data_IF_985310509351
#
_entry.id   IF_985310509351
#
_cell.length_a   1.000
_cell.length_b   1.000
_cell.length_c   1.000
_cell.angle_alpha   90.00
_cell.angle_beta   90.00
_cell.angle_gamma   90.00
#
_symmetry.space_group_name_H-M   'P 1'
#
loop_
_entity.id
_entity.type
_entity.pdbx_description
1 polymer ?
#
# COMPACT_ATOMS: atom_id res chain seq x y z
N UNK A 1 13.96 -40.66 33.52
CA UNK A 1 14.74 -39.40 32.70
C UNK A 1 13.88 -39.01 32.06
N UNK A 2 12.95 -37.76 31.90
CA UNK A 2 11.76 -37.54 31.52
C UNK A 2 12.41 -36.59 29.98
N UNK A 3 11.75 -37.40 28.99
CA UNK A 3 11.69 -36.88 27.28
C UNK A 3 11.27 -35.21 27.73
N UNK A 4 11.90 -34.37 27.85
CA UNK A 4 11.01 -32.76 27.34
C UNK A 4 10.75 -32.95 25.72
N UNK A 5 9.75 -32.83 25.85
CA UNK A 5 9.08 -32.45 24.63
C UNK A 5 9.73 -31.11 23.68
N UNK A 6 10.38 -31.38 22.51
CA UNK A 6 10.96 -30.16 21.94
C UNK A 6 9.87 -29.29 22.10
N UNK A 7 8.80 -28.83 21.87
CA UNK A 7 7.93 -27.76 21.69
C UNK A 7 7.86 -27.78 23.34
N UNK A 8 8.47 -27.80 24.39
CA UNK A 8 9.03 -26.97 25.83
C UNK A 8 9.89 -26.41 25.61
N UNK A 9 10.81 -27.01 24.60
CA UNK A 9 12.18 -26.76 24.82
C UNK A 9 12.58 -25.50 24.40
N UNK A 10 11.83 -25.26 23.14
CA UNK A 10 11.71 -24.04 22.41
C UNK A 10 10.56 -23.04 22.97
N UNK A 11 9.63 -23.25 23.68
CA UNK A 11 8.95 -22.15 24.71
C UNK A 11 10.11 -21.63 25.81
N UNK A 12 10.79 -22.56 26.12
CA UNK A 12 11.81 -22.38 27.26
C UNK A 12 12.94 -21.17 27.01
N UNK A 13 13.30 -21.39 25.70
CA UNK A 13 14.43 -20.62 25.07
C UNK A 13 13.53 -19.14 24.55
N UNK A 14 12.41 -19.35 24.21
CA UNK A 14 11.92 -17.90 23.79
C UNK A 14 11.43 -17.42 24.67
N UNK A 15 10.96 -17.78 25.82
CA UNK A 15 10.82 -17.26 26.90
C UNK A 15 11.71 -16.53 27.94
N UNK A 16 12.97 -17.38 27.47
CA UNK A 16 14.23 -16.74 28.72
C UNK A 16 14.93 -15.80 27.33
N UNK A 17 15.18 -15.24 26.47
CA UNK A 17 15.28 -14.45 25.73
C UNK A 17 15.22 -12.91 26.06
N UNK A 18 16.81 -12.38 26.61
CA UNK A 18 16.74 -11.06 26.77
C UNK A 18 17.20 -10.01 26.30
N UNK A 19 16.45 -9.69 25.25
CA UNK A 19 16.65 -8.25 24.17
C UNK A 19 17.78 -7.21 24.65
N UNK A 20 17.79 -7.14 25.58
CA UNK A 20 18.90 -5.80 26.17
C UNK A 20 19.95 -6.16 26.59
N UNK A 21 20.57 -7.76 26.31
CA UNK A 21 21.30 -8.54 26.76
C UNK A 21 22.01 -9.63 25.45
N UNK A 22 23.42 -8.95 24.83
CA UNK A 22 23.69 -9.79 23.43
C UNK A 22 23.91 -11.40 23.67
N UNK A 23 24.74 -11.35 24.89
CA UNK A 23 24.89 -12.51 25.45
C UNK A 23 23.90 -13.39 25.07
N UNK A 24 22.83 -13.26 25.78
CA UNK A 24 21.14 -13.80 25.98
C UNK A 24 20.86 -14.32 24.48
N UNK A 25 21.10 -13.14 23.58
CA UNK A 25 20.39 -13.29 22.48
C UNK A 25 21.08 -14.69 21.91
N UNK A 26 22.49 -14.23 22.28
CA UNK A 26 23.71 -15.76 21.33
C UNK A 26 23.73 -16.40 21.50
N UNK A 27 23.54 -16.78 23.25
CA UNK A 27 23.29 -18.19 24.04
C UNK A 27 21.82 -18.46 22.95
N UNK A 28 20.90 -17.80 23.16
CA UNK A 28 19.81 -18.56 22.80
C UNK A 28 19.70 -18.97 21.25
N UNK A 29 20.50 -18.12 20.27
CA UNK A 29 20.49 -18.52 19.39
C UNK A 29 21.48 -19.86 18.88
N UNK A 30 22.57 -20.15 20.01
CA UNK A 30 23.73 -21.30 20.06
C UNK A 30 22.97 -22.23 20.16
N UNK A 31 21.80 -22.24 21.38
CA UNK A 31 20.75 -23.33 21.87
C UNK A 31 20.27 -23.72 20.46
N UNK A 32 19.21 -22.82 20.09
CA UNK A 32 17.99 -23.27 18.90
C UNK A 32 18.97 -24.24 17.80
N UNK A 33 20.72 -23.51 17.50
CA UNK A 33 21.69 -24.21 16.00
C UNK A 33 21.86 -25.76 16.93
N UNK A 34 22.20 -25.60 18.05
CA UNK A 34 22.79 -27.34 18.37
C UNK A 34 21.54 -27.85 18.46
N UNK A 35 20.38 -27.95 19.22
CA UNK A 35 19.08 -28.54 19.35
C UNK A 35 18.26 -28.59 18.08
N UNK A 36 18.16 -27.95 16.82
CA UNK A 36 17.65 -27.65 16.02
C UNK A 36 16.27 -27.38 16.04
N UNK A 37 15.90 -26.53 16.87
CA UNK A 37 14.99 -25.94 17.17
C UNK A 37 14.34 -24.58 16.34
N UNK A 38 12.97 -25.13 15.95
CA UNK A 38 12.29 -23.92 15.01
C UNK A 38 11.90 -22.70 15.62
N UNK A 39 13.39 -21.66 16.07
CA UNK A 39 12.92 -20.73 16.73
C UNK A 39 12.74 -19.39 16.20
N UNK A 40 11.84 -19.17 16.00
CA UNK A 40 11.72 -17.20 14.79
C UNK A 40 12.06 -16.08 16.09
N UNK A 41 13.53 -16.21 15.80
CA UNK A 41 13.69 -14.58 16.72
C UNK A 41 13.29 -13.25 16.34
N UNK A 42 13.20 -11.79 17.09
CA UNK A 42 12.89 -10.96 16.76
C UNK A 42 13.84 -10.15 16.23
N UNK A 43 14.24 -10.16 15.12
CA UNK A 43 15.48 -9.54 14.31
C UNK A 43 15.44 -8.29 14.30
N UNK A 44 14.21 -7.36 14.91
CA UNK A 44 13.97 -6.03 14.84
C UNK A 44 14.89 -5.32 15.82
N UNK A 45 14.65 -6.41 16.82
CA UNK A 45 15.08 -6.05 18.77
C UNK A 45 16.52 -6.65 18.11
N UNK A 46 17.36 -7.72 17.91
CA UNK A 46 18.65 -7.84 17.65
C UNK A 46 18.86 -6.27 16.88
N UNK A 47 18.86 -6.68 15.72
CA UNK A 47 19.17 -5.05 14.71
C UNK A 47 19.31 -4.07 15.70
N UNK A 48 18.32 -3.51 16.40
CA UNK A 48 18.01 -2.35 17.52
C UNK A 48 19.59 -2.47 18.41
N UNK A 49 19.06 -3.42 19.05
CA UNK A 49 20.31 -3.81 20.08
C UNK A 49 21.81 -3.98 20.14
N UNK A 50 21.96 -4.14 18.57
CA UNK A 50 23.23 -4.28 17.99
C UNK A 50 23.59 -3.19 17.87
N UNK A 51 23.17 -2.41 17.10
CA UNK A 51 23.14 -0.59 17.18
C UNK A 51 23.55 0.33 18.50
N UNK A 52 22.45 -0.20 19.52
CA UNK A 52 22.26 0.86 20.79
C UNK A 52 23.56 0.12 21.60
N UNK A 53 24.12 -0.80 21.68
CA UNK A 53 25.47 -1.92 22.25
C UNK A 53 26.70 -1.28 21.61
N UNK A 54 26.53 -0.78 20.26
CA UNK A 54 27.91 -0.50 19.79
C UNK A 54 28.69 1.23 20.60
N UNK A 55 30.15 0.86 20.62
CA UNK A 55 30.63 2.51 21.08
C UNK A 55 31.39 2.95 20.12
N UNK A 56 30.62 4.28 19.31
CA UNK A 56 31.30 4.65 18.18
C UNK A 56 32.97 5.64 18.28
N UNK A 57 33.31 5.80 19.94
CA UNK A 57 34.66 6.72 20.44
C UNK A 57 35.18 5.28 21.01
N UNK A 58 35.16 4.32 21.07
CA UNK A 58 35.66 2.95 21.19
C UNK A 58 35.92 2.04 20.66
N UNK A 59 34.95 1.96 19.51
CA UNK A 59 34.97 1.05 17.91
C UNK A 59 34.68 -0.25 18.53
N UNK A 60 33.73 -0.80 20.07
CA UNK A 60 34.10 -1.45 20.33
C UNK A 60 32.37 -1.71 20.65
N UNK A 61 32.47 -3.28 21.22
CA UNK A 61 30.34 -3.60 21.87
C UNK A 61 30.22 -3.81 23.18
N UNK A 62 29.58 -3.11 23.99
CA UNK A 62 29.40 -2.92 24.89
C UNK A 62 28.38 -4.95 25.07
N UNK A 63 28.17 -5.20 26.58
CA UNK A 63 27.30 -6.63 26.72
C UNK A 63 25.59 -6.24 26.59
N UNK A 64 25.23 -5.11 26.99
CA UNK A 64 24.14 -4.84 27.08
C UNK A 64 23.62 -4.08 27.09
N UNK A 65 22.63 -3.26 27.10
CA UNK A 65 21.75 -1.74 26.60
C UNK A 65 23.13 -0.65 28.01
N UNK A 66 22.64 -1.14 29.13
CA UNK A 66 23.38 -0.80 30.12
C UNK A 66 24.87 0.48 29.85
N UNK A 67 25.23 -0.01 29.10
CA UNK A 67 26.98 -0.23 28.52
C UNK A 67 28.21 0.48 29.88
N UNK A 68 27.58 -0.93 30.49
CA UNK A 68 28.69 -1.33 32.18
C UNK A 68 29.82 -2.07 31.89
N UNK A 69 29.93 -3.17 30.39
CA UNK A 69 30.99 -4.27 30.71
C UNK A 69 31.41 -4.08 29.09
N UNK A 70 32.50 -4.00 28.25
CA UNK A 70 32.73 -4.20 27.04
C UNK A 70 33.37 -5.82 27.18
N UNK A 71 32.62 -6.18 26.23
CA UNK A 71 33.73 -7.81 26.02
C UNK A 71 33.66 -8.21 24.59
N UNK A 72 35.42 -8.13 24.25
CA UNK A 72 35.70 -9.13 22.65
C UNK A 72 35.15 -9.52 22.29
N UNK A 73 34.37 -10.67 22.84
CA UNK A 73 33.63 -11.54 22.22
C UNK A 73 32.51 -11.37 22.00
N UNK A 74 31.74 -10.52 22.09
CA UNK A 74 30.84 -9.60 21.17
C UNK A 74 30.64 -9.17 20.11
N UNK A 75 31.82 -8.50 19.70
CA UNK A 75 31.99 -8.87 18.07
C UNK A 75 32.13 -10.44 17.60
N UNK A 76 32.58 -10.91 18.10
CA UNK A 76 32.69 -12.41 17.37
C UNK A 76 31.27 -13.15 17.18
N UNK A 77 30.05 -13.09 18.20
CA UNK A 77 28.77 -12.96 18.33
C UNK A 77 27.99 -12.75 17.67
N UNK A 78 28.21 -11.17 17.56
CA UNK A 78 27.61 -10.28 16.47
C UNK A 78 27.81 -10.60 14.55
N UNK A 79 29.37 -11.17 14.44
CA UNK A 79 29.67 -11.10 12.95
C UNK A 79 29.15 -12.93 13.03
N UNK A 80 29.32 -13.71 13.58
CA UNK A 80 28.74 -15.05 13.31
C UNK A 80 27.11 -14.94 13.16
N UNK A 81 26.24 -14.46 14.25
CA UNK A 81 24.83 -14.21 13.77
C UNK A 81 24.35 -13.14 12.72
N UNK A 82 25.15 -12.38 11.99
CA UNK A 82 25.27 -11.78 10.95
C UNK A 82 25.25 -12.86 9.98
N UNK A 83 26.42 -13.26 9.58
CA UNK A 83 26.67 -14.22 8.37
C UNK A 83 25.48 -15.30 8.73
N UNK A 84 24.94 -15.85 9.46
CA UNK A 84 24.03 -17.24 9.78
C UNK A 84 22.42 -16.37 9.08
N UNK A 85 21.92 -15.62 10.21
CA UNK A 85 20.49 -15.15 9.99
C UNK A 85 20.19 -13.75 9.27
N UNK A 86 20.85 -12.90 10.29
CA UNK A 86 21.20 -11.46 9.80
C UNK A 86 21.10 -11.11 8.43
N UNK A 87 22.27 -11.60 7.78
CA UNK A 87 22.41 -10.63 6.67
C UNK A 87 21.62 -11.26 5.11
N UNK A 88 20.59 -12.16 5.46
CA UNK A 88 19.98 -12.48 3.56
C UNK A 88 18.77 -11.84 4.46
N UNK A 89 18.02 -10.64 4.06
CA UNK A 89 16.79 -10.14 4.28
C UNK A 89 16.33 -10.31 2.79
N UNK A 90 14.77 -10.45 2.62
CA UNK A 90 13.69 -10.49 1.91
C UNK A 90 12.85 -9.40 2.19
N UNK A 91 12.61 -8.73 1.24
CA UNK A 91 11.34 -7.75 1.10
C UNK A 91 10.29 -7.94 -0.21
N UNK A 92 9.32 -8.15 0.05
CA UNK A 92 8.45 -8.45 -0.93
C UNK A 92 6.92 -7.45 -1.01
N UNK A 93 6.77 -7.12 -2.13
CA UNK A 93 5.11 -6.26 -2.06
C UNK A 93 4.33 -7.17 -2.90
N UNK A 94 3.32 -7.35 -2.86
CA UNK A 94 2.39 -8.13 -3.41
C UNK A 94 0.78 -7.20 -3.72
N UNK A 95 0.24 -6.83 -4.62
CA UNK A 95 -1.37 -6.94 -5.12
C UNK A 95 -2.25 -7.47 -4.63
N UNK A 96 -2.69 -7.53 -3.51
CA UNK A 96 -3.85 -8.86 -3.05
C UNK A 96 -5.02 -8.77 -4.25
N UNK A 97 -5.64 -7.18 -4.19
CA UNK A 97 -6.93 -6.67 -4.62
C UNK A 97 -6.92 -5.65 -4.88
N UNK A 98 -6.66 -4.92 -6.58
CA UNK A 98 -6.80 -3.84 -7.26
C UNK A 98 -7.67 -4.04 -8.35
N UNK A 99 -9.10 -3.08 -8.67
CA UNK A 99 -9.48 -3.12 -9.90
C UNK A 99 -10.03 -1.59 -10.31
N UNK A 100 -10.29 -1.34 -11.50
CA UNK A 100 -10.67 0.04 -12.22
C UNK A 100 -12.10 0.35 -11.21
N UNK A 101 -11.95 1.26 -11.69
CA UNK A 101 -13.10 2.28 -10.42
C UNK A 101 -14.45 2.62 -11.49
N UNK A 102 -15.61 2.91 -11.51
CA UNK A 102 -16.34 3.49 -12.48
C UNK A 102 -16.38 4.81 -12.27
N UNK A 103 -16.79 5.28 -12.83
CA UNK A 103 -16.67 7.01 -12.59
C UNK A 103 -17.50 7.65 -11.30
N UNK A 104 -17.39 8.27 -10.13
CA UNK A 104 -18.01 8.57 -9.05
C UNK A 104 -18.23 7.57 -8.19
N UNK A 105 -18.18 6.09 -8.69
CA UNK A 105 -18.02 5.14 -7.25
C UNK A 105 -17.37 5.40 -5.71
N UNK A 106 -18.32 4.36 -5.11
CA UNK A 106 -17.59 3.98 -3.91
C UNK A 106 -17.37 3.07 -3.64
N UNK A 107 -16.41 2.50 -2.24
CA UNK A 107 -15.99 1.66 -2.32
C UNK A 107 -14.97 0.40 -2.68
N UNK A 108 -14.79 1.69 -3.67
CA UNK A 108 -12.68 0.85 -4.30
C UNK A 108 -11.72 1.08 -3.23
N UNK A 109 -10.76 0.26 -3.39
CA UNK A 109 -10.25 0.07 -2.64
C UNK A 109 -8.58 -0.78 -3.14
N UNK A 110 -7.90 -0.33 -3.18
CA UNK A 110 -6.69 -1.34 -3.31
C UNK A 110 -5.94 -1.94 -1.89
N UNK A 111 -5.55 -3.17 -1.77
CA UNK A 111 -5.56 -4.09 -0.46
C UNK A 111 -4.43 -4.50 -1.15
N UNK A 112 -3.65 -4.71 -0.60
CA UNK A 112 -1.65 -4.97 -0.74
C UNK A 112 -0.97 -5.39 0.43
N UNK A 113 0.06 -6.10 0.24
CA UNK A 113 0.98 -7.00 1.54
C UNK A 113 2.61 -6.49 1.08
N UNK A 114 2.89 -6.35 2.52
CA UNK A 114 4.68 -6.69 2.53
C UNK A 114 4.56 -7.72 3.34
N UNK A 115 5.54 -8.80 2.98
CA UNK A 115 5.99 -9.60 3.45
C UNK A 115 7.97 -9.33 3.43
N UNK A 116 8.00 -9.03 4.82
CA UNK A 116 9.60 -8.99 5.23
C UNK A 116 10.07 -9.74 6.03
N UNK A 117 11.50 -9.60 6.47
CA UNK A 117 12.16 -10.67 7.46
C UNK A 117 12.50 -9.67 8.52
N UNK A 118 12.32 -8.16 7.92
CA UNK A 118 12.70 -7.53 9.15
C UNK A 118 11.43 -6.21 8.84
N UNK A 119 11.44 -5.70 10.01
CA UNK A 119 9.97 -4.44 10.04
C UNK A 119 10.53 -3.21 9.62
N UNK A 120 9.65 -2.32 8.93
CA UNK A 120 10.27 -1.14 8.49
C UNK A 120 9.57 -0.16 8.88
N UNK A 121 9.04 0.84 7.61
CA UNK A 121 8.07 1.92 7.20
C UNK A 121 7.92 1.32 5.29
N UNK A 122 6.77 2.03 5.26
CA UNK A 122 6.17 1.79 4.05
C UNK A 122 5.33 3.54 3.54
N UNK A 123 5.52 3.90 2.35
CA UNK A 123 4.53 4.91 1.79
C UNK A 123 4.31 4.45 0.52
N UNK A 124 2.80 4.97 0.26
CA UNK A 124 2.09 4.43 -0.94
C UNK A 124 1.27 5.92 -1.66
N UNK A 125 2.26 6.04 -2.66
CA UNK A 125 1.77 7.24 -3.81
C UNK A 125 0.90 6.71 -4.95
N UNK A 126 -0.18 8.03 -5.06
CA UNK A 126 -0.82 8.19 -6.14
C UNK A 126 -1.00 8.95 -6.97
N UNK A 127 -0.30 9.01 -8.17
CA UNK A 127 -0.02 10.40 -9.56
C UNK A 127 1.06 10.89 -8.74
N UNK A 128 2.12 10.14 -7.99
CA UNK A 128 3.36 10.96 -7.38
C UNK A 128 2.87 11.73 -6.17
N UNK A 129 1.85 11.51 -5.23
CA UNK A 129 1.82 12.16 -4.55
C UNK A 129 1.76 11.43 -3.11
N UNK A 130 2.17 11.14 -1.90
CA UNK A 130 1.87 10.35 -0.85
C UNK A 130 0.75 10.62 -0.12
N UNK A 131 -0.39 9.41 -0.29
CA UNK A 131 -1.26 9.55 0.09
C UNK A 131 -1.31 8.47 1.62
N UNK A 132 -0.45 7.94 1.97
CA UNK A 132 -0.17 7.17 2.63
C UNK A 132 1.16 7.09 3.36
N UNK A 133 1.49 6.45 4.58
CA UNK A 133 2.84 6.04 5.40
C UNK A 133 2.70 5.25 6.76
N UNK A 134 2.98 4.73 6.78
CA UNK A 134 2.92 3.84 8.22
C UNK A 134 3.69 2.48 8.63
N UNK A 135 3.89 2.12 9.71
CA UNK A 135 5.03 1.02 9.95
C UNK A 135 4.93 -0.28 9.19
N UNK A 136 5.75 -0.91 9.45
CA UNK A 136 5.12 -2.38 9.32
C UNK A 136 5.71 -3.39 10.13
N UNK A 137 5.39 -4.36 10.88
CA UNK A 137 6.63 -5.54 11.26
C UNK A 137 6.90 -6.72 10.50
N UNK A 138 7.74 -7.58 11.27
CA UNK A 138 8.66 -8.55 10.27
C UNK A 138 7.24 -9.85 10.20
N UNK A 139 7.49 -10.05 8.82
CA UNK A 139 6.63 -10.98 8.30
C UNK A 139 5.66 -10.39 7.88
N UNK A 140 4.15 -11.30 7.26
CA UNK A 140 3.46 -10.86 6.35
C UNK A 140 2.32 -9.67 7.11
N UNK A 141 2.23 -8.59 6.73
CA UNK A 141 1.17 -7.16 7.42
C UNK A 141 0.18 -6.94 5.81
N UNK A 142 -1.00 -6.93 5.60
CA UNK A 142 -1.65 -6.44 4.96
C UNK A 142 -2.14 -5.07 5.04
N UNK A 143 -2.50 -4.63 4.04
CA UNK A 143 -2.92 -2.97 4.09
C UNK A 143 -3.97 -2.43 3.12
N UNK A 144 -5.08 -2.12 3.43
CA UNK A 144 -6.32 -1.45 2.34
C UNK A 144 -6.83 0.32 2.63
N UNK A 145 -6.07 0.42 1.42
CA UNK A 145 -6.21 2.11 1.05
C UNK A 145 -7.62 2.23 0.14
N UNK A 146 -8.45 3.44 0.59
CA UNK A 146 -9.89 3.62 -0.56
C UNK A 146 -9.19 4.55 -1.38
N UNK A 147 -9.78 4.37 -2.36
CA UNK A 147 -9.38 4.85 -4.14
C UNK A 147 -10.50 5.99 -4.60
N UNK A 148 -11.48 6.10 -3.54
CA UNK A 148 -12.60 6.88 -3.73
C UNK A 148 -12.26 8.34 -3.98
N UNK A 149 -11.63 9.14 -3.57
CA UNK A 149 -10.97 10.40 -3.62
C UNK A 149 -10.66 10.58 -4.86
N UNK A 150 -10.25 9.79 -5.72
CA UNK A 150 -9.92 9.34 -7.13
C UNK A 150 -10.45 9.18 -8.57
N UNK A 151 -11.84 8.88 -8.00
CA UNK A 151 -13.34 8.36 -9.35
C UNK A 151 -13.66 9.11 -9.78
N UNK A 152 -13.61 10.52 -9.26
CA UNK A 152 -13.82 12.14 -9.97
C UNK A 152 -13.12 12.51 -11.17
N UNK A 153 -11.69 11.90 -11.13
CA UNK A 153 -10.94 12.09 -12.35
C UNK A 153 -10.68 10.93 -13.26
N UNK A 154 -11.36 10.78 -14.73
CA UNK A 154 -11.38 9.55 -15.80
C UNK A 154 -10.19 10.00 -16.31
N UNK A 155 -9.53 8.34 -16.12
CA UNK A 155 -8.29 8.02 -17.07
C UNK A 155 -7.17 7.26 -16.10
N UNK A 156 -5.59 7.03 -16.42
CA UNK A 156 -5.06 5.70 -15.69
C UNK A 156 -4.16 6.77 -14.20
N UNK A 157 -4.41 6.28 -13.48
CA UNK A 157 -4.00 6.62 -12.21
C UNK A 157 -2.75 5.70 -11.83
N UNK A 158 -1.53 6.17 -11.35
CA UNK A 158 -0.36 5.52 -11.18
C UNK A 158 -0.35 5.17 -10.06
N UNK A 159 -0.03 4.04 -9.12
CA UNK A 159 -0.06 3.49 -8.06
C UNK A 159 1.92 3.10 -7.28
N UNK A 160 2.34 3.83 -6.85
CA UNK A 160 3.24 3.63 -6.28
C UNK A 160 3.68 3.31 -4.90
N UNK A 161 4.05 1.88 -4.62
CA UNK A 161 4.84 1.47 -3.16
C UNK A 161 5.42 1.40 -2.93
N UNK A 162 7.12 2.10 -1.73
CA UNK A 162 7.86 1.21 -0.99
C UNK A 162 8.04 0.99 -0.07
N UNK A 163 8.89 -0.30 0.32
CA UNK A 163 8.71 -0.31 1.58
C UNK A 163 10.03 -0.18 1.90
N UNK A 164 10.77 0.65 2.94
CA UNK A 164 12.04 0.22 3.77
C UNK A 164 12.46 -0.69 4.90
N UNK A 165 13.16 -0.97 5.11
CA UNK A 165 13.43 -1.94 6.33
C UNK A 165 14.30 -1.09 7.55
N UNK A 166 14.27 -1.78 8.36
CA UNK A 166 14.76 -0.80 9.33
C UNK A 166 16.62 -1.13 9.24
N UNK A 167 17.17 -1.63 8.52
CA UNK A 167 18.51 -2.12 8.15
C UNK A 167 18.81 -1.04 6.62
N UNK A 168 17.63 -0.84 6.04
CA UNK A 168 17.10 0.21 4.94
C UNK A 168 17.47 -0.28 3.47
N UNK A 169 16.77 -1.06 3.44
CA UNK A 169 16.88 -2.01 2.15
C UNK A 169 15.06 -2.15 1.73
N UNK A 170 15.47 -1.99 0.55
CA UNK A 170 13.91 -1.04 -0.35
C UNK A 170 13.09 -1.97 -1.29
N UNK A 171 12.37 -2.47 -0.60
CA UNK A 171 11.20 -3.12 -1.81
C UNK A 171 9.93 -1.94 -2.65
N UNK A 172 10.08 -2.47 -3.97
CA UNK A 172 9.04 -1.42 -4.43
C UNK A 172 8.47 -1.86 -5.27
N UNK A 173 7.19 -1.33 -5.69
CA UNK A 173 5.82 -1.36 -6.66
C UNK A 173 5.37 -0.92 -7.35
N UNK A 174 5.22 -0.69 -8.61
CA UNK A 174 4.43 0.14 -9.59
C UNK A 174 3.10 -0.54 -10.23
N UNK A 175 2.12 -0.03 -9.99
CA UNK A 175 0.63 -0.84 -11.06
C UNK A 175 0.34 0.20 -11.12
N UNK A 176 -1.19 0.74 -11.98
CA UNK A 176 -2.50 1.15 -12.04
C UNK A 176 -3.31 0.28 -11.85
N UNK A 177 -4.57 2.06 -12.05
CA UNK A 177 -6.04 1.07 -12.12
C UNK A 177 -6.64 2.42 -12.89
N UNK A 178 -7.67 2.38 -13.64
CA UNK A 178 -8.42 2.91 -14.35
C UNK A 178 -9.58 3.70 -13.80
N UNK A 179 -9.89 5.08 -14.18
CA UNK A 179 -11.52 5.53 -13.76
C UNK A 179 -12.12 5.39 -15.36
N UNK A 180 -13.37 4.73 -15.50
CA UNK A 180 -13.80 4.75 -16.60
C UNK A 180 -15.28 5.38 -16.75
N UNK A 181 -15.93 5.81 -17.07
CA UNK A 181 -17.38 6.17 -17.47
C UNK A 181 -18.43 5.52 -18.50
N UNK A 182 -19.12 4.81 -17.52
CA UNK A 182 -20.01 3.54 -18.49
C UNK A 182 -21.25 4.55 -18.86
N UNK A 183 -21.43 5.87 -18.70
CA UNK A 183 -22.43 6.06 -18.96
C UNK A 183 -22.67 6.26 -20.11
N UNK A 184 -24.39 6.56 -20.62
CA UNK A 184 -24.98 6.77 -22.01
C UNK A 184 -25.77 8.25 -22.25
N UNK A 185 -24.81 8.72 -23.23
CA UNK A 185 -26.23 9.86 -23.37
C UNK A 185 -26.63 9.66 -24.26
N UNK A 186 -27.85 9.66 -24.41
CA UNK A 186 -28.53 9.70 -25.49
C UNK A 186 -29.65 10.95 -25.82
N UNK A 187 -29.48 11.36 -27.28
CA UNK A 187 -30.15 12.48 -27.48
C UNK A 187 -31.80 12.05 -28.34
N UNK A 188 -32.63 12.12 -27.61
CA UNK A 188 -34.05 11.83 -28.56
C UNK A 188 -34.72 12.85 -29.17
N UNK A 189 -34.67 12.56 -30.68
CA UNK A 189 -35.79 13.98 -31.36
C UNK A 189 -37.35 13.35 -31.15
N UNK A 190 -37.81 14.09 -30.62
CA UNK A 190 -39.20 14.02 -30.48
C UNK A 190 -40.30 14.08 -31.27
N UNK A 191 -39.63 15.37 -31.99
CA UNK A 191 -40.79 16.42 -32.76
C UNK A 191 -40.18 17.50 -33.51
N UNK A 192 -39.91 17.38 -34.97
CA UNK A 192 -39.34 17.74 -35.83
C UNK A 192 -40.68 18.00 -37.01
N UNK A 193 -41.39 18.83 -36.93
CA UNK A 193 -42.20 18.55 -38.38
C UNK A 193 -41.80 19.16 -39.45
N UNK A 194 -42.21 19.18 -40.98
CA UNK A 194 -42.24 19.85 -41.99
C UNK A 194 -42.61 21.04 -42.38
N UNK A 195 -42.20 22.23 -42.11
CA UNK A 195 -42.27 23.83 -42.44
C UNK A 195 -42.92 24.66 -43.11
N UNK A 196 -44.33 25.21 -43.70
CA UNK A 196 -43.96 25.87 -44.60
C UNK A 196 -43.21 27.02 -44.96
N UNK A 197 -42.50 27.53 -46.11
CA UNK A 197 -41.64 28.88 -46.31
C UNK A 197 -42.07 30.01 -45.53
N UNK A 198 -41.36 30.81 -44.58
CA UNK A 198 -41.46 31.51 -43.91
C UNK A 198 -42.73 32.05 -42.61
N UNK A 199 -43.18 29.93 -42.19
CA UNK A 199 -43.79 30.08 -41.27
C UNK A 199 -43.11 30.59 -40.01
N UNK A 200 -43.49 30.95 -38.41
CA UNK A 200 -43.10 31.54 -37.28
C UNK A 200 -43.82 30.58 -36.61
N UNK A 201 -42.85 30.14 -34.97
CA UNK A 201 -43.60 29.82 -34.39
C UNK A 201 -43.41 27.90 -34.13
N UNK A 202 -42.69 27.58 -35.19
CA UNK A 202 -42.16 26.39 -35.75
C UNK A 202 -41.22 25.62 -34.27
N UNK A 203 -41.64 24.44 -33.33
CA UNK A 203 -41.11 23.80 -32.74
C UNK A 203 -40.38 22.51 -32.91
N UNK A 204 -39.26 22.61 -32.24
CA UNK A 204 -38.19 21.53 -32.01
C UNK A 204 -38.43 20.53 -30.84
N UNK A 205 -38.83 19.44 -30.86
CA UNK A 205 -38.38 18.97 -28.96
C UNK A 205 -37.30 17.73 -29.16
N UNK A 206 -36.80 18.00 -28.43
CA UNK A 206 -36.17 16.77 -28.11
C UNK A 206 -36.06 16.71 -26.38
N UNK A 207 -35.32 15.13 -26.45
CA UNK A 207 -35.61 14.78 -24.80
C UNK A 207 -33.71 14.79 -25.11
N UNK A 208 -32.97 14.89 -23.83
CA UNK A 208 -31.74 14.40 -23.65
C UNK A 208 -31.42 13.62 -21.94
N UNK A 209 -30.78 12.59 -22.32
CA UNK A 209 -30.58 11.63 -21.06
C UNK A 209 -29.32 11.08 -21.06
N UNK A 210 -29.04 10.89 -19.52
CA UNK A 210 -27.40 11.11 -19.22
C UNK A 210 -27.22 10.69 -18.05
N UNK A 211 -26.70 9.04 -17.33
CA UNK A 211 -26.13 9.19 -16.31
C UNK A 211 -25.50 9.77 -15.53
N UNK A 212 -24.71 11.03 -16.30
CA UNK A 212 -23.77 11.66 -16.00
C UNK A 212 -24.23 13.17 -16.50
N UNK A 213 -25.46 14.23 -16.39
CA UNK A 213 -25.52 15.01 -17.27
C UNK A 213 -25.03 16.76 -17.22
N UNK A 214 -24.94 16.73 -18.68
CA UNK A 214 -23.35 18.00 -18.26
C UNK A 214 -24.08 19.47 -19.37
N UNK A 215 -23.40 19.95 -20.40
CA UNK A 215 -24.18 20.67 -21.90
C UNK A 215 -24.75 19.76 -22.70
N UNK A 216 -25.43 20.61 -22.92
CA UNK A 216 -25.76 20.75 -24.98
C UNK A 216 -25.28 22.27 -25.64
N UNK A 217 -25.14 21.37 -26.26
CA UNK A 217 -25.26 22.61 -27.41
C UNK A 217 -25.87 22.17 -28.69
N UNK A 218 -27.05 23.05 -29.71
CA UNK A 218 -28.25 22.84 -30.31
C UNK A 218 -27.68 23.60 -31.54
N UNK A 219 -27.55 23.54 -33.08
CA UNK A 219 -27.51 23.98 -33.81
C UNK A 219 -27.87 23.82 -34.74
N UNK A 220 -28.32 24.92 -35.59
CA UNK A 220 -29.24 24.48 -37.16
C UNK A 220 -28.02 25.13 -38.14
N UNK A 221 -27.42 24.24 -39.68
CA UNK A 221 -26.55 24.94 -40.46
C UNK A 221 -25.41 25.13 -39.79
N UNK A 222 -24.98 24.81 -38.85
CA UNK A 222 -23.79 25.56 -37.95
C UNK A 222 -24.03 26.14 -37.30
N UNK A 223 -24.92 27.08 -37.21
CA UNK A 223 -25.72 28.65 -36.39
C UNK A 223 -25.69 27.96 -35.34
N UNK A 224 -25.42 27.96 -34.16
CA UNK A 224 -26.28 28.38 -32.30
C UNK A 224 -27.55 28.44 -32.34
N UNK A 225 -28.58 27.61 -32.10
CA UNK A 225 -29.37 28.16 -31.59
C UNK A 225 -29.71 28.46 -30.18
N UNK A 226 -29.51 27.42 -29.16
CA UNK A 226 -29.25 27.28 -27.79
C UNK A 226 -28.03 26.12 -27.57
N UNK A 227 -27.95 26.52 -26.13
CA UNK A 227 -26.93 26.15 -25.54
C UNK A 227 -27.37 26.22 -24.29
N UNK A 228 -26.88 24.90 -23.19
CA UNK A 228 -27.21 25.04 -21.49
C UNK A 228 -26.72 24.02 -20.92
N UNK A 229 -26.87 23.77 -19.32
CA UNK A 229 -26.68 22.63 -19.18
C UNK A 229 -28.15 21.73 -19.00
N UNK A 230 -28.34 20.46 -18.65
CA UNK A 230 -29.59 19.63 -18.89
C UNK A 230 -29.34 19.01 -17.53
N UNK A 231 -30.59 18.19 -17.41
CA UNK A 231 -30.41 17.32 -16.25
C UNK A 231 -30.89 16.00 -16.82
N UNK A 232 -30.86 14.67 -16.70
CA UNK A 232 -31.29 13.44 -17.06
C UNK A 232 -32.94 13.48 -17.22
N UNK A 233 -33.17 12.69 -18.59
CA UNK A 233 -34.63 12.76 -18.97
C UNK A 233 -35.02 14.39 -19.45
N UNK A 234 -34.28 15.20 -19.51
CA UNK A 234 -34.77 16.63 -19.17
C UNK A 234 -35.80 16.76 -20.64
N UNK A 235 -36.67 17.16 -21.22
CA UNK A 235 -37.31 18.04 -22.22
C UNK A 235 -36.76 19.45 -22.63
N UNK A 236 -36.50 19.58 -23.53
CA UNK A 236 -35.76 20.54 -24.41
C UNK A 236 -36.80 21.30 -25.11
N UNK A 237 -37.98 21.99 -24.97
CA UNK A 237 -38.78 22.57 -26.83
C UNK A 237 -37.98 24.22 -26.62
N UNK A 238 -37.73 24.22 -28.07
CA UNK A 238 -36.48 24.86 -28.97
C UNK A 238 -37.76 25.80 -29.96
#
# INVERSE_FOLDING_TARGET
MGSFELDELETFVLDAINYSDIRSVYFSYKLSELLLLDITFNYDLIYELIGTIYSEELHEYYLSIKKRVIDHEVLFWVAEMFESELKYSSSSIEIISLQDCDFLSVGNNITFSINSTYGGNYYLEIDGNTVESDSFSLGWNEYTHSLDEYTDEIGEHLIFINATTIEGNEATLSTSFYVYSNSETMVDLLRLDNYEFLTTGNLITFRLSSDFPDKYNFTVDGEEFASGGYHDGQFVPK
#
